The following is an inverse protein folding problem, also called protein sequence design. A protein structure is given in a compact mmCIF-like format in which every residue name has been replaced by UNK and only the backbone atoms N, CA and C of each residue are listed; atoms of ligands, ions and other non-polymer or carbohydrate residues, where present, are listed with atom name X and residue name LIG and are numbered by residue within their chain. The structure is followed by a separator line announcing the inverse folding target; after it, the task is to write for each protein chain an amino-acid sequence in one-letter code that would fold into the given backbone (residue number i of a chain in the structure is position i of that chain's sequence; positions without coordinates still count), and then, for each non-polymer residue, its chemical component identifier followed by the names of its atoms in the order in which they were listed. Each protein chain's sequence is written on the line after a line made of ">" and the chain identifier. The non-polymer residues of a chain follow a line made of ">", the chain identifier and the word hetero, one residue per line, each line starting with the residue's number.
data_IF_347252996379
#
_entry.id   IF_347252996379
#
_cell.length_a   1.000
_cell.length_b   1.000
_cell.length_c   1.000
_cell.angle_alpha   90.00
_cell.angle_beta   90.00
_cell.angle_gamma   90.00
#
_symmetry.space_group_name_H-M   'P 1'
#
loop_
_entity.id
_entity.type
_entity.pdbx_description
1 polymer ?
#
# COMPACT_ATOMS: atom_id res chain seq x y z
N UNK A 1 -9.05 14.30 10.03
CA UNK A 1 -10.23 13.19 9.90
C UNK A 1 -11.27 13.61 9.31
N UNK A 2 -11.40 13.36 8.17
CA UNK A 2 -12.36 13.27 7.29
C UNK A 2 -13.34 11.98 6.65
N UNK A 3 -14.35 11.56 7.48
CA UNK A 3 -15.27 10.93 6.14
C UNK A 3 -14.52 9.98 5.54
N UNK A 4 -13.45 8.99 5.95
CA UNK A 4 -13.34 7.45 5.47
C UNK A 4 -14.04 6.86 4.55
N UNK A 5 -15.47 7.19 4.89
CA UNK A 5 -16.47 5.73 5.62
C UNK A 5 -17.18 5.92 3.75
N UNK A 6 -16.78 6.72 2.98
CA UNK A 6 -17.07 6.55 1.54
C UNK A 6 -16.50 7.66 0.64
N UNK A 7 -14.91 7.59 0.67
CA UNK A 7 -14.13 7.79 -0.22
C UNK A 7 -14.02 7.89 -1.43
N UNK A 8 -14.02 8.84 -2.09
CA UNK A 8 -14.32 9.36 -3.66
C UNK A 8 -15.92 9.54 -4.21
N UNK A 9 -16.82 9.19 -3.05
CA UNK A 9 -18.13 9.69 -3.31
C UNK A 9 -18.74 11.42 -3.15
N UNK A 10 -19.82 11.49 -3.83
CA UNK A 10 -20.13 13.36 -3.84
C UNK A 10 -21.41 13.10 -3.80
N UNK A 11 -22.25 14.53 -3.76
CA UNK A 11 -23.08 14.89 -4.19
C UNK A 11 -24.57 14.00 -3.91
N UNK A 12 -25.56 13.93 -4.72
CA UNK A 12 -27.00 13.31 -4.36
C UNK A 12 -26.41 11.44 -4.04
N UNK A 13 -25.79 11.32 -4.71
CA UNK A 13 -24.71 9.82 -4.50
C UNK A 13 -24.50 9.41 -2.90
N UNK A 14 -23.62 10.43 -2.80
CA UNK A 14 -23.22 9.97 -1.21
C UNK A 14 -24.21 10.18 -0.26
N UNK A 15 -24.98 11.20 -0.36
CA UNK A 15 -26.41 11.52 0.53
C UNK A 15 -27.24 10.35 0.30
N UNK A 16 -27.66 9.82 -0.43
CA UNK A 16 -27.89 8.07 -1.05
C UNK A 16 -27.46 6.97 0.31
N UNK A 17 -25.85 7.35 0.19
CA UNK A 17 -25.94 6.26 0.18
C UNK A 17 -25.24 6.07 1.75
N UNK A 18 -24.99 7.78 2.37
CA UNK A 18 -25.11 7.45 4.06
C UNK A 18 -26.69 8.06 4.52
N UNK A 19 -27.72 7.77 4.00
CA UNK A 19 -29.10 7.46 4.38
C UNK A 19 -29.44 6.41 4.45
N UNK A 20 -28.81 5.22 3.45
CA UNK A 20 -28.76 3.67 3.53
C UNK A 20 -27.98 3.49 4.72
N UNK A 21 -27.19 3.80 5.41
CA UNK A 21 -25.74 3.58 6.38
C UNK A 21 -24.89 2.65 5.79
N UNK A 22 -24.59 2.96 4.83
CA UNK A 22 -23.50 2.22 3.63
C UNK A 22 -22.56 2.34 4.13
N UNK A 23 -21.23 1.97 3.86
CA UNK A 23 -20.00 2.11 3.79
C UNK A 23 -18.77 1.78 2.92
N UNK A 24 -17.95 1.73 2.32
CA UNK A 24 -16.90 1.33 1.75
C UNK A 24 -16.90 -0.41 1.90
N UNK A 25 -16.97 -0.97 1.55
CA UNK A 25 -16.74 -2.80 2.21
C UNK A 25 -17.75 -3.56 2.60
N UNK A 26 -18.95 -2.47 2.64
CA UNK A 26 -20.33 -3.11 3.04
C UNK A 26 -20.94 -3.53 1.63
N UNK A 27 -21.58 -5.15 2.10
CA UNK A 27 -22.63 -5.27 0.69
C UNK A 27 -23.55 -4.70 0.55
N UNK A 28 -24.08 -4.24 -0.41
CA UNK A 28 -25.36 -3.52 -0.54
C UNK A 28 -25.86 -4.26 -2.03
N UNK A 29 -27.50 -3.98 -1.81
CA UNK A 29 -28.23 -4.13 -3.19
C UNK A 29 -28.45 -2.92 -3.45
N UNK A 30 -28.14 -2.77 -5.12
CA UNK A 30 -28.36 -1.39 -5.64
C UNK A 30 -29.26 -1.53 -6.91
N UNK A 31 -31.07 -0.59 -6.78
CA UNK A 31 -31.49 -0.68 -7.80
C UNK A 31 -31.50 0.45 -8.13
N UNK A 32 -31.66 0.06 -9.71
CA UNK A 32 -31.68 1.53 -10.93
C UNK A 32 -32.48 1.39 -12.09
N UNK A 33 -32.53 2.37 -12.84
CA UNK A 33 -33.32 1.79 -14.12
C UNK A 33 -32.68 0.68 -15.32
N UNK A 34 -31.39 0.48 -15.01
CA UNK A 34 -30.85 -0.80 -15.57
C UNK A 34 -31.20 -2.35 -15.09
N UNK A 35 -31.41 -2.15 -14.07
CA UNK A 35 -31.62 -3.40 -12.79
C UNK A 35 -31.49 -3.66 -11.37
N UNK A 36 -31.35 -4.43 -10.56
CA UNK A 36 -31.23 -4.92 -9.66
C UNK A 36 -29.83 -5.30 -9.20
N UNK A 37 -28.50 -4.88 -8.67
CA UNK A 37 -26.76 -5.71 -8.70
C UNK A 37 -26.56 -5.32 -7.36
N UNK A 38 -26.33 -6.51 -6.68
CA UNK A 38 -25.98 -6.52 -5.70
C UNK A 38 -24.00 -7.32 -5.32
N UNK A 39 -23.38 -6.47 -4.35
CA UNK A 39 -21.76 -6.12 -4.09
C UNK A 39 -21.92 -5.18 -3.13
N UNK A 40 -20.13 -5.82 -3.24
CA UNK A 40 -19.69 -5.05 -1.93
C UNK A 40 -19.65 -3.23 -2.70
N UNK A 41 -19.25 -2.41 -1.82
CA UNK A 41 -19.30 -0.86 -2.12
C UNK A 41 -18.07 -0.89 -2.33
N UNK A 42 -17.11 -0.31 -4.00
CA UNK A 42 -16.10 0.07 -3.76
C UNK A 42 -15.74 1.69 -3.47
N UNK A 43 -14.88 2.12 -3.55
CA UNK A 43 -14.02 3.46 -3.55
C UNK A 43 -14.13 3.65 -4.64
N UNK A 44 -14.19 5.25 -4.88
CA UNK A 44 -13.78 6.24 -6.19
C UNK A 44 -12.83 7.01 -6.03
N UNK A 45 -12.42 7.13 -7.01
CA UNK A 45 -11.18 8.37 -7.33
C UNK A 45 -12.05 9.70 -7.04
N UNK A 46 -11.33 10.55 -6.70
CA UNK A 46 -12.18 12.05 -6.46
C UNK A 46 -12.56 12.70 -7.89
N UNK A 47 -11.92 12.44 -8.60
CA UNK A 47 -11.56 13.02 -9.99
C UNK A 47 -12.75 12.71 -10.90
N UNK A 48 -13.19 11.76 -10.69
CA UNK A 48 -14.38 11.00 -11.28
C UNK A 48 -15.90 11.64 -11.29
N UNK A 49 -16.82 11.23 -11.90
CA UNK A 49 -18.07 11.56 -11.80
C UNK A 49 -18.53 11.70 -10.20
N UNK A 50 -20.02 12.10 -9.96
CA UNK A 50 -20.44 12.00 -8.82
C UNK A 50 -21.84 11.42 -8.61
N UNK A 51 -22.18 10.68 -9.88
CA UNK A 51 -22.99 9.99 -10.24
C UNK A 51 -22.86 8.53 -10.34
N UNK A 52 -22.03 8.05 -10.59
CA UNK A 52 -22.43 6.44 -9.92
C UNK A 52 -21.79 6.05 -9.22
N UNK A 53 -22.22 4.78 -8.63
CA UNK A 53 -21.55 3.87 -8.17
C UNK A 53 -20.83 2.70 -8.33
N UNK A 54 -19.46 2.18 -7.78
CA UNK A 54 -18.97 1.44 -8.13
C UNK A 54 -19.46 0.44 -7.19
N UNK A 55 -19.82 -0.94 -7.50
CA UNK A 55 -19.84 -2.61 -7.18
C UNK A 55 -18.98 -3.66 -8.01
N UNK A 56 -18.04 -3.89 -6.88
CA UNK A 56 -17.87 -5.34 -6.69
C UNK A 56 -19.01 -6.62 -7.09
N UNK A 57 -19.09 -7.36 -7.68
CA UNK A 57 -19.92 -7.98 -7.55
C UNK A 57 -19.52 -9.38 -7.03
N UNK A 58 -20.11 -10.63 -6.91
CA UNK A 58 -19.69 -12.21 -6.73
C UNK A 58 -19.12 -12.92 -7.30
N UNK A 59 -18.84 -12.03 -8.83
CA UNK A 59 -18.01 -12.76 -9.65
C UNK A 59 -16.84 -11.93 -10.03
N UNK A 60 -16.93 -10.93 -8.49
CA UNK A 60 -15.44 -10.22 -8.62
C UNK A 60 -15.21 -9.15 -9.72
N UNK A 61 -15.67 -8.88 -10.61
CA UNK A 61 -15.78 -7.97 -11.64
C UNK A 61 -16.56 -6.86 -10.38
N UNK A 62 -15.63 -5.53 -11.19
CA UNK A 62 -16.29 -4.41 -10.34
C UNK A 62 -17.07 -3.62 -11.82
N UNK A 63 -17.84 -3.16 -11.66
CA UNK A 63 -19.38 -1.96 -12.40
C UNK A 63 -19.35 -0.85 -11.71
N UNK A 64 -19.89 0.28 -12.80
CA UNK A 64 -20.18 1.10 -11.94
C UNK A 64 -21.53 1.61 -12.89
N UNK A 65 -22.89 1.92 -11.63
CA UNK A 65 -24.17 1.63 -12.07
C UNK A 65 -24.33 3.58 -12.04
N UNK A 66 -25.41 3.70 -13.21
CA UNK A 66 -25.74 5.45 -13.01
C UNK A 66 -26.88 5.55 -12.02
N UNK A 67 -26.62 6.16 -10.71
CA UNK A 67 -27.61 6.87 -10.18
C UNK A 67 -28.42 7.92 -10.42
N UNK A 68 -29.60 7.37 -10.86
CA UNK A 68 -30.64 8.41 -11.33
C UNK A 68 -31.95 8.21 -10.44
N UNK A 69 -33.42 9.23 -11.00
CA UNK A 69 -34.51 9.22 -10.16
C UNK A 69 -35.18 7.50 -9.97
N UNK A 70 -35.25 7.54 -8.93
CA UNK A 70 -36.17 6.03 -8.41
C UNK A 70 -34.93 5.38 -8.12
N UNK A 71 -33.51 5.73 -8.05
CA UNK A 71 -32.67 4.71 -7.56
C UNK A 71 -32.88 4.59 -6.29
N UNK A 72 -32.42 3.19 -5.42
CA UNK A 72 -32.74 2.55 -4.28
C UNK A 72 -31.21 2.01 -4.05
N UNK A 73 -30.81 2.30 -2.74
CA UNK A 73 -29.31 1.69 -1.70
C UNK A 73 -30.65 0.56 -0.70
N UNK A 74 -30.26 -0.14 -0.91
CA UNK A 74 -30.17 -1.19 0.48
C UNK A 74 -28.80 -1.85 1.20
N UNK A 75 -28.69 -1.42 2.19
CA UNK A 75 -27.57 -2.38 2.70
C UNK A 75 -27.76 -3.53 2.89
N UNK A 76 -26.76 -4.59 2.54
CA UNK A 76 -27.63 -5.80 2.82
C UNK A 76 -26.61 -6.64 3.85
N UNK A 77 -25.73 -5.93 4.48
CA UNK A 77 -24.45 -6.41 5.47
C UNK A 77 -23.47 -5.59 5.52
N UNK A 78 -22.03 -6.33 5.66
CA UNK A 78 -21.00 -6.40 5.74
C UNK A 78 -20.48 -7.22 4.28
N UNK A 79 -19.78 -6.99 3.90
CA UNK A 79 -18.77 -7.74 3.16
C UNK A 79 -17.74 -8.75 3.95
N UNK A 80 -17.89 -9.78 3.85
CA UNK A 80 -16.42 -10.76 4.10
C UNK A 80 -15.29 -10.18 3.66
N UNK A 81 -14.55 -10.09 4.90
CA UNK A 81 -12.90 -9.33 4.96
C UNK A 81 -12.30 -10.48 5.44
N UNK A 82 -11.51 -11.50 4.32
CA UNK A 82 -10.88 -12.04 4.28
C UNK A 82 -9.91 -11.37 5.31
N UNK A 83 -9.23 -12.36 6.58
CA UNK A 83 -8.15 -12.04 7.67
C UNK A 83 -6.90 -12.70 6.70
N UNK A 84 -5.90 -11.62 6.32
CA UNK A 84 -5.02 -12.38 5.67
C UNK A 84 -3.96 -12.98 6.84
N UNK A 85 -4.04 -13.97 6.75
CA UNK A 85 -2.84 -14.45 8.03
C UNK A 85 -1.66 -14.83 7.26
N UNK A 86 -0.44 -14.44 7.67
CA UNK A 86 1.01 -14.11 7.36
C UNK A 86 1.12 -15.84 7.64
N UNK A 87 2.03 -16.18 6.29
CA UNK A 87 2.47 -17.42 7.00
C UNK A 87 3.24 -17.76 8.41
N UNK A 88 3.70 -18.17 9.07
CA UNK A 88 4.71 -18.53 10.22
C UNK A 88 6.16 -17.91 9.33
N UNK A 89 6.63 -16.99 10.15
CA UNK A 89 7.98 -16.63 10.00
C UNK A 89 9.15 -17.67 9.66
N UNK A 90 10.00 -17.72 8.67
CA UNK A 90 10.81 -18.38 8.42
C UNK A 90 12.06 -18.52 9.88
N UNK A 91 12.40 -19.49 10.40
CA UNK A 91 13.88 -19.41 10.72
C UNK A 91 14.64 -18.53 10.95
N UNK A 92 14.93 -17.29 10.86
CA UNK A 92 16.22 -16.78 10.72
C UNK A 92 17.84 -17.80 11.06
N UNK A 93 18.33 -18.00 10.22
CA UNK A 93 19.85 -19.70 10.35
C UNK A 93 20.76 -18.39 11.15
N UNK A 94 21.11 -18.97 12.39
CA UNK A 94 22.04 -18.41 13.31
C UNK A 94 23.60 -18.23 12.12
N UNK A 95 24.13 -17.46 12.54
CA UNK A 95 25.52 -16.68 11.67
C UNK A 95 25.18 -15.99 10.60
N UNK A 96 24.23 -15.62 9.58
CA UNK A 96 24.08 -14.83 8.85
C UNK A 96 24.29 -13.43 9.02
N UNK A 97 24.52 -12.63 7.78
CA UNK A 97 24.91 -10.81 7.92
C UNK A 97 23.56 -10.26 8.59
N UNK A 98 23.45 -9.33 9.12
CA UNK A 98 22.79 -8.66 9.37
C UNK A 98 22.46 -7.75 8.08
N UNK A 99 20.95 -7.61 8.04
CA UNK A 99 20.88 -6.58 6.60
C UNK A 99 19.87 -6.04 7.07
N UNK A 100 19.87 -4.65 6.97
CA UNK A 100 18.57 -3.79 7.75
C UNK A 100 18.31 -3.10 6.11
N UNK A 101 17.08 -3.40 5.97
CA UNK A 101 16.02 -2.96 4.82
C UNK A 101 15.49 -1.85 5.29
N UNK A 102 15.81 -0.39 4.61
CA UNK A 102 14.90 0.89 4.98
C UNK A 102 14.14 1.39 4.17
N UNK A 103 13.02 1.37 3.94
CA UNK A 103 11.78 1.73 3.01
C UNK A 103 11.80 3.49 2.80
N UNK A 104 11.76 3.48 1.79
CA UNK A 104 11.58 5.27 1.47
C UNK A 104 10.24 5.76 0.78
N UNK A 105 9.00 4.37 0.30
CA UNK A 105 8.59 4.50 -0.63
C UNK A 105 8.63 3.58 -1.85
N UNK A 106 7.83 3.16 -2.93
CA UNK A 106 8.62 2.49 -3.68
C UNK A 106 7.57 1.14 -4.25
N UNK A 107 7.10 0.56 -4.80
CA UNK A 107 5.98 -0.60 -4.92
C UNK A 107 6.25 -2.05 -4.63
N UNK A 108 7.92 -2.01 -4.57
CA UNK A 108 8.71 -3.37 -4.47
C UNK A 108 8.23 -3.71 -3.22
N UNK A 109 7.45 -3.21 -2.32
CA UNK A 109 6.79 -3.83 -0.73
C UNK A 109 5.61 -3.74 -0.75
N UNK A 110 4.90 -3.12 -1.73
CA UNK A 110 3.84 -3.40 -1.56
C UNK A 110 2.50 -4.81 -2.10
N UNK A 111 1.37 -4.73 -1.53
CA UNK A 111 0.61 -5.43 -1.26
C UNK A 111 -0.92 -5.38 -2.11
N UNK A 112 -1.56 -5.85 -3.12
CA UNK A 112 -2.46 -6.08 -3.79
C UNK A 112 -3.22 -6.73 -3.00
N UNK A 113 -4.64 -6.17 -1.81
CA UNK A 113 -5.43 -6.53 -1.45
C UNK A 113 -6.67 -6.74 -2.44
N UNK A 114 -6.62 -7.87 -3.39
CA UNK A 114 -7.38 -8.37 -4.16
C UNK A 114 -8.77 -8.44 -4.16
N UNK A 115 -9.58 -7.43 -2.69
CA UNK A 115 -10.70 -7.84 -2.41
C UNK A 115 -11.52 -6.19 -2.58
N UNK A 116 -10.81 -5.52 -1.88
CA UNK A 116 -10.38 -3.98 -2.16
C UNK A 116 -9.81 -3.49 -3.47
N UNK A 117 -9.30 -4.32 -4.08
CA UNK A 117 -8.15 -3.59 -5.44
C UNK A 117 -7.11 -2.76 -5.02
N UNK A 118 -7.24 -2.85 -3.72
CA UNK A 118 -6.08 -1.84 -3.23
C UNK A 118 -5.15 -2.22 -3.04
N UNK A 119 -3.85 -1.27 -3.00
CA UNK A 119 -2.74 -1.62 -2.99
C UNK A 119 -1.97 -0.92 -1.61
N UNK A 120 -1.82 -1.48 -0.35
CA UNK A 120 -0.68 -1.30 0.95
C UNK A 120 0.45 -1.53 0.79
N UNK A 121 1.31 -0.39 1.26
CA UNK A 121 2.62 -1.14 2.08
C UNK A 121 2.55 -1.70 2.86
N UNK A 122 3.51 -3.20 2.55
CA UNK A 122 3.72 -4.13 3.34
C UNK A 122 5.13 -4.10 3.81
N UNK A 123 5.73 -3.91 5.27
CA UNK A 123 6.98 -3.03 5.38
C UNK A 123 7.30 -3.66 6.36
N UNK A 124 6.60 -4.33 7.89
CA UNK A 124 7.60 -4.67 8.71
C UNK A 124 8.38 -6.53 7.91
N UNK A 125 9.40 -6.30 9.01
CA UNK A 125 10.17 -7.56 8.57
C UNK A 125 9.53 -8.59 8.50
N UNK A 126 8.60 -9.32 9.31
CA UNK A 126 7.68 -10.28 8.87
C UNK A 126 6.52 -9.98 7.33
N UNK A 127 6.57 -8.74 7.33
CA UNK A 127 5.70 -8.54 6.09
C UNK A 127 6.64 -8.85 4.64
N UNK A 128 7.63 -8.42 4.97
CA UNK A 128 8.67 -8.89 3.89
C UNK A 128 9.66 -10.64 3.81
N UNK A 129 9.47 -10.88 4.77
CA UNK A 129 9.80 -12.70 4.69
C UNK A 129 8.42 -13.25 4.58
N UNK A 130 7.49 -13.06 4.77
CA UNK A 130 6.28 -13.64 4.36
C UNK A 130 6.35 -13.34 2.34
N UNK A 131 6.49 -12.38 2.17
CA UNK A 131 6.61 -12.20 0.86
C UNK A 131 7.59 -12.98 -0.33
N UNK A 132 8.82 -13.29 0.40
CA UNK A 132 9.93 -13.43 -0.23
C UNK A 132 10.34 -14.23 1.12
N UNK A 133 10.58 -15.40 1.57
CA UNK A 133 10.84 -16.27 2.44
C UNK A 133 12.58 -16.84 2.28
N UNK A 134 13.05 -16.69 1.02
CA UNK A 134 14.41 -16.87 0.34
C UNK A 134 15.38 -16.11 1.36
N UNK A 135 14.70 -14.91 1.49
CA UNK A 135 15.91 -13.65 2.33
C UNK A 135 16.33 -14.56 3.56
N UNK A 136 15.16 -14.92 4.28
CA UNK A 136 15.92 -16.54 5.73
C UNK A 136 17.34 -17.23 5.46
N UNK A 137 17.40 -17.49 4.36
CA UNK A 137 18.89 -18.17 3.44
C UNK A 137 19.89 -17.45 4.10
N UNK A 138 19.55 -15.75 3.49
CA UNK A 138 20.62 -15.03 2.98
C UNK A 138 21.23 -14.09 3.97
N UNK A 139 20.45 -13.73 4.63
CA UNK A 139 20.32 -12.76 5.67
C UNK A 139 19.57 -12.83 7.26
N UNK A 140 19.92 -11.94 8.07
CA UNK A 140 19.17 -11.95 9.18
C UNK A 140 18.47 -10.91 9.10
N UNK A 141 17.38 -10.23 8.67
CA UNK A 141 16.76 -9.35 7.84
C UNK A 141 15.68 -8.37 8.98
N UNK A 142 16.12 -7.48 9.10
CA UNK A 142 15.21 -5.97 9.62
C UNK A 142 14.90 -5.23 8.74
N UNK A 143 13.52 -4.81 8.81
CA UNK A 143 12.68 -4.23 7.86
C UNK A 143 12.25 -2.81 8.53
N UNK A 144 11.99 -1.61 8.01
CA UNK A 144 11.47 -0.56 8.99
C UNK A 144 11.43 0.38 7.33
N UNK A 145 10.08 1.05 7.93
CA UNK A 145 9.53 2.52 7.37
C UNK A 145 10.04 3.49 7.93
N UNK A 146 11.21 4.44 6.73
CA UNK A 146 11.69 5.62 7.35
C UNK A 146 10.36 6.63 6.67
N UNK A 147 10.04 6.51 4.88
CA UNK A 147 8.95 7.26 4.63
C UNK A 147 8.13 5.85 3.72
N UNK A 148 7.08 7.00 3.27
CA UNK A 148 6.09 6.20 2.51
C UNK A 148 5.66 7.36 1.68
N UNK A 149 6.87 7.69 0.87
CA UNK A 149 6.46 9.01 -0.26
C UNK A 149 6.95 8.48 -1.42
N UNK A 150 5.93 9.10 -2.65
CA UNK A 150 6.43 9.22 -4.17
C UNK A 150 7.33 9.54 -4.55
N UNK A 151 8.70 9.11 -4.65
CA UNK A 151 10.28 9.26 -5.64
C UNK A 151 10.04 10.34 -5.80
N UNK A 152 8.98 10.99 -6.60
CA UNK A 152 8.95 12.15 -7.32
C UNK A 152 9.12 13.31 -6.19
N UNK A 153 8.85 13.00 -4.91
CA UNK A 153 8.93 13.85 -3.59
C UNK A 153 9.36 14.00 -2.66
N UNK A 154 10.30 13.56 -2.85
CA UNK A 154 11.69 12.49 -2.01
C UNK A 154 12.80 14.28 -2.53
N UNK A 155 13.03 14.78 -1.57
CA UNK A 155 13.96 16.08 -1.40
C UNK A 155 15.17 15.95 -0.64
N UNK A 156 15.77 16.61 -0.63
CA UNK A 156 17.36 17.09 -0.12
C UNK A 156 17.14 17.04 1.43
N UNK A 157 15.71 17.52 2.59
CA UNK A 157 15.45 16.96 3.65
C UNK A 157 14.86 15.17 3.80
N UNK A 158 14.36 14.87 3.04
CA UNK A 158 14.62 13.22 3.02
C UNK A 158 15.70 12.71 2.70
N UNK A 159 16.68 13.12 2.04
CA UNK A 159 17.55 12.49 2.08
C UNK A 159 19.13 12.41 3.32
N UNK A 160 18.38 13.78 3.48
CA UNK A 160 19.03 13.84 5.12
C UNK A 160 18.18 12.58 5.86
N UNK A 161 17.21 12.59 5.90
CA UNK A 161 16.56 11.62 6.50
C UNK A 161 17.41 9.87 6.54
N UNK A 162 17.39 9.61 5.55
CA UNK A 162 17.99 8.12 4.89
C UNK A 162 19.40 8.30 4.91
N UNK A 163 19.83 9.82 5.07
CA UNK A 163 21.46 9.34 5.59
C UNK A 163 21.64 9.31 6.92
N UNK A 164 21.07 9.34 8.17
CA UNK A 164 20.42 9.60 9.32
C UNK A 164 20.26 8.40 9.55
N UNK A 165 19.41 7.85 9.16
CA UNK A 165 18.87 6.03 9.65
C UNK A 165 19.99 5.38 9.04
N UNK A 166 20.34 4.89 7.76
CA UNK A 166 21.87 4.54 7.55
C UNK A 166 22.95 4.42 8.45
N UNK A 167 23.09 5.86 8.91
CA UNK A 167 24.13 5.68 10.23
C UNK A 167 23.65 5.08 11.12
N UNK A 168 22.36 5.20 11.74
CA UNK A 168 21.91 4.49 13.15
C UNK A 168 21.82 2.99 12.80
N UNK A 169 21.63 2.41 11.44
CA UNK A 169 21.34 1.51 11.18
C UNK A 169 23.18 0.86 11.14
N UNK A 170 24.26 1.22 10.99
CA UNK A 170 25.57 0.73 11.10
C UNK A 170 25.91 0.95 12.57
N UNK A 171 25.34 1.80 12.98
CA UNK A 171 25.44 1.69 14.54
C UNK A 171 24.73 0.59 15.66
N UNK A 172 23.88 -0.03 15.00
CA UNK A 172 23.33 -1.18 15.28
C UNK A 172 23.69 -2.33 15.27
N UNK A 173 24.76 -2.12 14.29
CA UNK A 173 25.53 -3.47 14.16
C UNK A 173 24.82 -3.99 12.49
N UNK A 174 24.31 -3.30 11.92
CA UNK A 174 24.11 -4.19 10.40
C UNK A 174 25.33 -4.01 9.57
N UNK A 175 25.58 -4.99 8.82
CA UNK A 175 27.02 -5.55 7.64
C UNK A 175 26.10 -4.98 6.41
N UNK A 176 24.94 -4.62 6.23
CA UNK A 176 24.30 -3.92 4.67
C UNK A 176 22.93 -2.95 4.89
N UNK A 177 22.82 -2.11 3.93
CA UNK A 177 21.75 -1.29 4.20
C UNK A 177 21.05 -1.14 2.58
N UNK A 178 19.59 -1.81 2.87
CA UNK A 178 19.13 -1.76 0.95
C UNK A 178 17.68 -0.73 1.54
N UNK A 179 17.85 0.15 0.79
CA UNK A 179 17.07 0.98 0.27
C UNK A 179 16.05 0.89 -0.25
N UNK A 180 15.12 0.91 -0.53
CA UNK A 180 13.89 0.00 -1.27
C UNK A 180 13.21 1.86 -1.20
N UNK A 181 13.20 2.08 -2.83
CA UNK A 181 12.86 3.61 -3.45
C UNK A 181 12.15 3.80 -4.16
N UNK A 182 11.00 4.57 -4.78
CA UNK A 182 10.45 4.87 -5.89
C UNK A 182 11.94 4.93 -7.24
N UNK A 183 11.07 4.40 -8.40
CA UNK A 183 11.91 5.10 -9.73
C UNK A 183 12.57 5.77 -10.06
N UNK A 184 11.87 6.53 -9.87
CA UNK A 184 11.35 7.85 -11.01
C UNK A 184 13.19 8.87 -10.64
N UNK A 185 13.33 8.82 -8.92
CA UNK A 185 14.11 10.07 -8.58
C UNK A 185 15.42 9.11 -7.94
N UNK A 186 15.66 7.40 -8.12
CA UNK A 186 16.23 6.63 -7.88
C UNK A 186 17.82 7.05 -7.76
N UNK A 187 18.18 7.76 -9.41
CA UNK A 187 19.16 7.95 -9.29
C UNK A 187 20.11 8.84 -8.80
N UNK A 188 18.72 9.99 -8.52
CA UNK A 188 19.05 11.46 -8.11
C UNK A 188 19.31 10.73 -6.07
N UNK A 189 18.92 10.33 -5.28
CA UNK A 189 19.28 9.73 -4.66
C UNK A 189 20.30 9.29 -3.99
N UNK A 190 20.55 8.13 -4.85
CA UNK A 190 21.44 7.25 -4.69
C UNK A 190 22.88 8.25 -5.26
N UNK A 191 22.71 9.06 -6.58
CA UNK A 191 24.12 10.17 -6.39
C UNK A 191 24.14 10.99 -5.05
N UNK A 192 23.01 11.49 -4.95
CA UNK A 192 23.26 12.49 -3.42
C UNK A 192 23.61 11.80 -2.72
N UNK A 193 23.28 11.18 -2.02
CA UNK A 193 23.43 9.88 -0.72
C UNK A 193 25.15 9.98 -1.58
N UNK A 194 25.76 9.06 -2.72
CA UNK A 194 27.19 9.13 -2.07
C UNK A 194 27.73 9.97 -2.00
N UNK A 195 27.40 11.52 -2.04
CA UNK A 195 28.60 12.29 -1.49
C UNK A 195 28.13 13.05 -0.04
N UNK A 196 27.09 12.48 0.76
CA UNK A 196 26.87 12.77 1.70
C UNK A 196 27.53 11.35 2.64
N UNK A 197 27.29 10.65 2.19
CA UNK A 197 27.22 9.10 2.49
C UNK A 197 29.31 9.09 2.96
N UNK A 198 30.13 9.87 4.11
CA UNK A 198 31.57 10.08 3.39
C UNK A 198 31.86 8.10 4.37
N UNK A 199 33.14 7.70 3.98
CA UNK A 199 33.92 6.44 4.69
C UNK A 199 33.18 5.34 5.23
N UNK A 200 31.83 5.43 4.30
CA UNK A 200 31.06 4.24 4.91
C UNK A 200 31.12 2.86 5.11
N UNK A 201 31.61 1.80 6.30
CA UNK A 201 32.14 0.71 6.70
C UNK A 201 31.36 -0.68 6.08
N UNK A 202 29.83 0.00 5.22
CA UNK A 202 29.02 -1.23 5.08
C UNK A 202 28.85 -0.99 3.76
N UNK A 203 28.25 -1.96 2.74
CA UNK A 203 27.38 -1.84 1.45
C UNK A 203 26.08 -1.30 1.86
N UNK A 204 25.74 0.15 0.74
CA UNK A 204 24.51 0.79 0.89
C UNK A 204 23.66 0.78 -0.52
N UNK A 205 22.95 0.13 -0.59
CA UNK A 205 22.46 -0.66 -2.09
C UNK A 205 20.98 0.11 -2.27
N UNK A 206 20.64 0.77 -3.20
CA UNK A 206 19.43 1.83 -3.67
C UNK A 206 18.57 0.19 -4.84
N UNK A 207 17.59 -0.07 -4.23
CA UNK A 207 16.69 -0.66 -5.18
C UNK A 207 15.14 -0.86 -5.53
N UNK A 208 14.43 -0.59 -6.21
CA UNK A 208 13.19 -0.21 -6.89
C UNK A 208 12.53 -1.46 -7.94
N UNK A 209 11.59 -1.37 -8.08
CA UNK A 209 10.57 -1.72 -8.93
C UNK A 209 10.01 -1.09 -10.04
N UNK A 210 10.07 -1.87 -11.08
CA UNK A 210 9.34 -1.22 -12.79
C UNK A 210 8.23 -1.15 -12.83
N UNK A 211 7.55 -2.55 -12.12
CA UNK A 211 6.43 -2.79 -12.25
C UNK A 211 5.83 -2.85 -10.68
N UNK A 212 4.74 -2.67 -10.46
CA UNK A 212 3.61 -2.59 -9.40
C UNK A 212 3.88 -4.10 -8.88
N UNK A 213 4.27 -4.36 -7.25
CA UNK A 213 4.25 -5.61 -7.07
C UNK A 213 3.26 -5.47 -5.52
#
# INVERSE_FOLDING_TARGET
>A
MGDEQLHGYRGKLKEALEAAGVGIGDLLRFESGDGSFEGSLMPRVETADDWHVVLKLKSGYNVGIAFGEGAKVVRLGQAEKPEFRPPPLPEVKAGLPKVSIVSTGGTIASRVDYITGGVHAAMSSRDLLSIVPELSDIAAVDADILYSTFSENIDAEQWTGIARRIAEKVKEGAQGVVITHGTDTLGYSSAALSFVLRNLPIPVIFVGSQRSS
#
